data_IF_057227714820
#
_entry.id   IF_057227714820
#
_cell.length_a   1.000
_cell.length_b   1.000
_cell.length_c   1.000
_cell.angle_alpha   90.00
_cell.angle_beta   90.00
_cell.angle_gamma   90.00
#
_symmetry.space_group_name_H-M   'P 1'
#
loop_
_entity.id
_entity.type
_entity.pdbx_description
1 polymer ?
#
# COMPACT_ATOMS: atom_id res chain seq x y z
N UNK A 1 3.04 -8.55 -18.93
CA UNK A 1 2.09 -8.66 -18.14
C UNK A 1 2.63 -10.01 -17.40
N UNK A 2 1.98 -9.98 -15.52
CA UNK A 2 2.30 -10.93 -14.97
C UNK A 2 1.41 -12.03 -15.19
N UNK A 3 1.70 -13.52 -14.91
CA UNK A 3 1.20 -14.66 -15.57
C UNK A 3 0.84 -14.91 -13.82
N UNK A 4 -0.89 -15.05 -13.98
CA UNK A 4 -1.82 -15.19 -12.96
C UNK A 4 -1.55 -16.55 -12.35
N UNK A 5 -1.18 -17.71 -13.30
CA UNK A 5 -1.11 -18.60 -12.66
C UNK A 5 0.11 -18.53 -11.73
N UNK A 6 1.07 -17.75 -11.85
CA UNK A 6 1.97 -17.75 -10.58
C UNK A 6 1.75 -17.00 -9.68
N UNK A 7 0.34 -16.44 -9.44
CA UNK A 7 0.33 -15.30 -8.36
C UNK A 7 -0.13 -16.54 -6.97
N UNK A 8 0.05 -16.42 -5.71
CA UNK A 8 -0.26 -17.02 -4.56
C UNK A 8 -1.36 -16.11 -3.77
N UNK A 9 -1.94 -16.64 -2.98
CA UNK A 9 -3.13 -16.21 -2.57
C UNK A 9 -2.67 -15.21 -2.05
N UNK A 10 -4.39 -14.31 -1.89
CA UNK A 10 -4.18 -12.79 -1.65
C UNK A 10 -4.06 -12.72 -0.24
N UNK A 11 -3.14 -11.50 -0.19
CA UNK A 11 -2.77 -11.39 1.50
C UNK A 11 -3.72 -9.69 1.53
N UNK A 12 -3.91 -9.81 2.95
CA UNK A 12 -4.98 -8.91 3.35
C UNK A 12 -3.98 -7.37 4.03
N UNK A 13 -4.34 -6.92 2.54
CA UNK A 13 -3.50 -4.83 2.25
C UNK A 13 -4.02 -4.20 1.22
N UNK A 14 -4.08 -3.00 1.43
CA UNK A 14 -4.36 -1.72 0.05
C UNK A 14 -3.34 -1.30 -0.79
N UNK A 15 -3.40 -1.53 -1.79
CA UNK A 15 -2.39 -0.40 -2.83
C UNK A 15 -2.83 0.17 -3.63
N UNK A 16 -2.07 1.50 -3.60
CA UNK A 16 -2.28 2.39 -4.41
C UNK A 16 -0.99 2.90 -5.44
N UNK A 17 -1.03 3.81 -6.34
CA UNK A 17 0.22 3.61 -6.84
C UNK A 17 0.40 5.11 -6.95
N UNK A 18 1.15 6.05 -7.09
CA UNK A 18 2.00 7.25 -7.16
C UNK A 18 3.06 6.94 -8.14
N UNK A 19 2.45 7.94 -9.67
CA UNK A 19 3.53 7.67 -10.54
C UNK A 19 3.64 6.18 -11.04
N UNK A 20 4.44 5.70 -11.10
CA UNK A 20 4.96 4.34 -11.28
C UNK A 20 5.37 3.66 -10.21
N UNK A 21 5.29 4.30 -8.63
CA UNK A 21 5.38 3.63 -7.40
C UNK A 21 4.55 3.12 -6.85
N UNK A 22 4.24 1.73 -6.70
CA UNK A 22 3.69 1.01 -6.02
C UNK A 22 3.51 1.17 -4.74
N UNK A 23 2.21 1.60 -3.92
CA UNK A 23 2.55 1.65 -1.90
C UNK A 23 1.57 0.53 -1.80
N UNK A 24 2.46 -0.14 -0.75
CA UNK A 24 1.30 -1.15 -0.38
C UNK A 24 1.34 -0.89 1.54
N UNK A 25 -0.34 -0.68 1.72
CA UNK A 25 -0.27 -0.12 3.10
C UNK A 25 -1.44 -1.99 3.73
N UNK A 26 -0.33 -1.99 4.81
CA UNK A 26 -0.60 -3.52 5.42
C UNK A 26 -0.91 -2.63 7.11
N UNK A 27 -1.79 -4.26 7.55
CA UNK A 27 -2.01 -3.49 8.89
C UNK A 27 -3.20 -4.43 9.62
N UNK A 28 -3.56 -4.60 10.63
CA UNK A 28 -4.97 -5.16 10.88
C UNK A 28 -5.78 -4.45 10.16
N UNK A 29 -6.98 -5.20 10.84
CA UNK A 29 -8.34 -4.52 10.28
C UNK A 29 -9.05 -3.45 11.13
N UNK A 30 -8.97 -2.78 10.99
CA UNK A 30 -9.55 -1.37 11.91
C UNK A 30 -8.61 -0.20 11.58
N UNK A 31 -7.36 -0.55 11.19
CA UNK A 31 -5.90 0.37 11.55
C UNK A 31 -5.88 1.37 10.60
N UNK A 32 -6.59 1.48 9.72
CA UNK A 32 -6.96 3.06 8.82
C UNK A 32 -6.13 3.04 7.39
N UNK A 33 -6.20 1.78 6.97
CA UNK A 33 -5.23 1.51 5.34
C UNK A 33 -6.26 2.38 4.55
N UNK A 34 -7.66 1.73 4.56
CA UNK A 34 -8.53 2.47 3.40
C UNK A 34 -9.12 4.15 3.49
N UNK A 35 -8.15 4.06 4.69
CA UNK A 35 -8.75 6.33 4.85
C UNK A 35 -7.35 6.73 4.42
N UNK A 36 -6.18 5.81 4.88
CA UNK A 36 -4.97 6.60 4.38
C UNK A 36 -4.95 6.31 2.49
N UNK A 37 -5.79 5.10 1.95
CA UNK A 37 -5.23 5.33 0.69
C UNK A 37 -5.88 6.17 0.04
N UNK A 38 -7.76 6.33 0.94
CA UNK A 38 -8.72 7.81 -0.06
C UNK A 38 -7.41 8.85 0.76
N UNK A 39 -7.05 9.69 1.58
CA UNK A 39 -6.38 10.89 1.81
C UNK A 39 -5.26 10.67 0.52
N UNK A 40 -4.50 9.85 0.61
CA UNK A 40 -3.29 9.56 -0.42
C UNK A 40 -4.17 9.64 -2.39
N UNK A 41 -5.19 9.09 -2.49
CA UNK A 41 -5.48 9.21 -4.13
C UNK A 41 -6.80 11.21 -3.61
N UNK A 42 -6.86 11.81 -2.88
CA UNK A 42 -7.37 12.75 -2.40
C UNK A 42 -6.61 14.02 -2.67
N UNK A 43 -5.11 13.89 -2.60
CA UNK A 43 -4.05 15.30 -2.75
C UNK A 43 -4.61 15.65 -3.76
N UNK A 44 -4.48 17.08 -3.80
CA UNK A 44 -5.28 17.68 -5.09
C UNK A 44 -3.59 17.98 -6.28
N UNK A 45 -2.64 17.89 -5.61
CA UNK A 45 -1.43 18.16 -6.41
C UNK A 45 -0.97 17.05 -7.06
N UNK A 46 -0.78 15.55 -6.63
CA UNK A 46 -0.10 14.66 -7.90
C UNK A 46 -0.58 13.43 -6.81
N UNK A 47 -1.87 12.96 -6.62
CA UNK A 47 -2.57 12.13 -6.42
C UNK A 47 -2.20 10.91 -6.95
N UNK A 48 -2.53 9.81 -6.05
CA UNK A 48 -2.42 8.07 -5.88
C UNK A 48 -3.76 7.64 -6.75
N UNK A 49 -3.47 7.23 -7.34
CA UNK A 49 -4.50 5.69 -7.96
C UNK A 49 -4.91 4.55 -7.04
N UNK A 50 -5.94 4.09 -7.39
CA UNK A 50 -6.14 2.86 -6.89
C UNK A 50 -5.62 1.43 -7.76
N UNK A 51 -5.21 1.18 -6.65
CA UNK A 51 -4.75 -0.83 -7.38
C UNK A 51 -5.87 -1.81 -6.94
N UNK A 52 -6.18 -1.69 -5.52
CA UNK A 52 -6.51 -2.36 -4.41
C UNK A 52 -6.72 -2.50 -3.54
N UNK A 53 -7.81 -2.65 -2.71
CA UNK A 53 -8.32 -2.39 -1.36
C UNK A 53 -8.76 -3.61 -0.86
N UNK A 54 -8.47 -4.14 0.57
CA UNK A 54 -8.88 -4.94 1.33
C UNK A 54 -8.36 -6.48 0.74
N UNK A 55 -7.57 -6.74 -0.25
CA UNK A 55 -7.03 -7.52 -0.84
C UNK A 55 -5.88 -7.84 -1.89
N UNK A 56 -4.66 -8.81 -2.02
CA UNK A 56 -3.32 -7.71 -2.69
C UNK A 56 -3.28 -9.38 -3.34
N UNK A 57 -3.13 -9.13 -4.51
CA UNK A 57 -2.49 -10.46 -5.15
C UNK A 57 -1.05 -10.12 -5.71
N UNK A 58 -0.20 -10.61 -5.08
CA UNK A 58 1.33 -10.25 -5.17
C UNK A 58 1.59 -11.24 -6.06
N UNK A 59 2.86 -11.05 -7.03
CA UNK A 59 3.92 -11.77 -7.94
C UNK A 59 5.24 -11.31 -8.19
N UNK A 60 6.24 -12.13 -8.03
CA UNK A 60 7.42 -11.48 -7.59
C UNK A 60 8.24 -12.10 -9.33
N UNK A 61 9.15 -11.07 -9.45
CA UNK A 61 9.50 -11.05 -11.10
C UNK A 61 10.91 -10.94 -11.10
N UNK A 62 11.80 -11.62 -10.48
CA UNK A 62 13.17 -11.44 -10.10
C UNK A 62 13.03 -10.09 -9.27
N UNK A 63 13.78 -9.54 -9.37
CA UNK A 63 13.87 -8.33 -7.91
C UNK A 63 12.76 -7.72 -8.02
N UNK A 64 11.80 -7.46 -8.80
CA UNK A 64 10.53 -6.74 -8.44
C UNK A 64 9.34 -7.34 -8.50
N UNK A 65 8.68 -6.79 -7.49
CA UNK A 65 7.49 -7.17 -6.89
C UNK A 65 5.96 -6.35 -7.70
N UNK A 66 5.20 -7.70 -8.19
CA UNK A 66 3.89 -7.10 -8.89
C UNK A 66 2.86 -6.94 -8.01
N UNK A 67 1.75 -6.57 -8.34
CA UNK A 67 0.50 -6.48 -7.65
C UNK A 67 -0.69 -5.93 -8.16
N UNK A 68 -1.75 -6.47 -8.00
CA UNK A 68 -2.89 -6.57 -8.66
C UNK A 68 -4.34 -6.99 -7.50
N UNK A 69 -5.24 -6.20 -8.14
CA UNK A 69 -6.46 -6.70 -6.96
C UNK A 69 -7.16 -7.93 -7.56
N UNK A 70 -7.73 -8.66 -6.95
CA UNK A 70 -8.71 -9.98 -6.98
C UNK A 70 -9.77 -9.64 -7.55
N UNK A 71 -10.05 -10.15 -9.06
CA UNK A 71 -10.94 -9.69 -9.61
C UNK A 71 -12.07 -8.73 -9.24
N UNK A 72 -13.18 -9.88 -8.19
CA UNK A 72 -14.35 -9.13 -7.62
C UNK A 72 -13.86 -8.05 -6.36
N UNK A 73 -12.64 -7.72 -6.21
CA UNK A 73 -12.19 -6.22 -5.49
C UNK A 73 -12.05 -5.27 -6.43
N UNK A 74 -11.92 -5.63 -7.97
CA UNK A 74 -11.01 -4.35 -9.20
C UNK A 74 -12.49 -3.40 -8.59
N UNK A 75 -11.42 -1.67 -8.55
CA UNK A 75 -12.50 -0.45 -8.16
C UNK A 75 -12.90 -0.04 -7.13
N UNK A 76 -12.62 -0.87 -6.44
CA UNK A 76 -13.97 -0.63 -4.75
C UNK A 76 -12.89 -0.37 -3.41
N UNK A 77 -13.25 0.66 -2.96
CA UNK A 77 -12.66 0.60 -2.10
C UNK A 77 -13.91 1.08 -0.30
N UNK A 78 -13.84 0.60 0.53
CA UNK A 78 -14.05 0.84 1.57
C UNK A 78 -14.24 2.64 1.96
N UNK A 79 -15.37 3.18 2.74
CA UNK A 79 -15.07 4.61 2.93
C UNK A 79 -15.94 4.54 4.04
N UNK A 80 -15.10 4.25 5.74
CA UNK A 80 -15.81 4.31 6.97
C UNK A 80 -16.63 4.97 7.29
N UNK A 81 -18.36 3.81 7.25
CA UNK A 81 -19.54 4.79 7.78
C UNK A 81 -20.13 5.43 6.48
N UNK A 82 -19.67 4.99 5.42
CA UNK A 82 -20.87 5.52 4.21
C UNK A 82 -20.53 4.52 2.56
N UNK A 83 -20.12 2.78 3.09
CA UNK A 83 -19.97 2.10 2.13
C UNK A 83 -18.71 1.93 1.25
N UNK A 84 -19.30 1.08 0.49
CA UNK A 84 -18.22 0.78 -0.40
C UNK A 84 -18.45 1.57 -1.87
N UNK A 85 -17.50 2.56 -2.49
CA UNK A 85 -17.01 3.57 -2.90
C UNK A 85 -16.77 2.66 -4.60
N UNK A 86 -16.95 3.13 -5.58
CA UNK A 86 -16.26 2.35 -6.66
C UNK A 86 -15.51 3.75 -7.31
N UNK A 87 -14.21 3.51 -7.75
CA UNK A 87 -12.95 4.38 -8.31
C UNK A 87 -12.70 3.62 -9.62
N UNK A 88 -11.67 4.69 -10.90
CA UNK A 88 -10.86 4.33 -11.38
C UNK A 88 -9.73 3.62 -10.75
N UNK A 89 -9.17 2.24 -11.16
CA UNK A 89 -8.38 1.66 -10.63
C UNK A 89 -7.04 1.42 -11.90
N UNK A 90 -6.31 1.46 -11.58
CA UNK A 90 -5.07 0.32 -12.08
C UNK A 90 -4.84 -0.58 -11.98
N UNK A 91 -4.57 -1.71 -13.36
CA UNK A 91 -4.94 -3.32 -13.05
C UNK A 91 -3.65 -3.31 -12.38
N UNK A 92 -2.52 -3.41 -12.08
CA UNK A 92 -1.30 -3.69 -12.04
C UNK A 92 -0.28 -2.37 -11.96
N UNK A 93 0.71 -3.05 -10.59
CA UNK A 93 2.31 -1.78 -10.44
C UNK A 93 3.06 -2.46 -9.84
N UNK A 94 4.10 -2.24 -9.95
CA UNK A 94 5.44 -2.31 -9.14
C UNK A 94 5.32 -1.91 -8.03
N UNK A 95 5.60 -2.90 -6.78
CA UNK A 95 5.45 -2.01 -5.57
C UNK A 95 6.74 -1.35 -5.06
N UNK A 96 7.47 -0.24 -4.58
CA UNK A 96 8.05 0.28 -4.22
C UNK A 96 8.07 1.07 -2.45
N UNK A 97 7.37 0.67 -1.89
CA UNK A 97 7.07 0.96 -0.47
C UNK A 97 6.00 0.35 0.24
N UNK A 98 6.32 0.09 1.30
CA UNK A 98 5.10 -0.50 1.89
C UNK A 98 5.13 0.36 2.96
N UNK A 99 3.83 0.21 3.34
CA UNK A 99 3.39 0.85 4.97
C UNK A 99 2.67 0.45 5.54
N UNK A 100 3.75 0.29 7.28
CA UNK A 100 3.05 -0.43 8.32
C UNK A 100 2.20 0.17 9.14
N UNK A 101 0.73 0.29 9.41
CA UNK A 101 0.11 0.93 10.46
C UNK A 101 -0.25 -0.35 11.79
N UNK A 102 0.58 0.15 12.92
CA UNK A 102 0.35 -0.46 13.87
C UNK A 102 0.22 0.65 14.69
N UNK A 103 -0.28 -0.17 16.18
CA UNK A 103 -1.03 0.40 17.29
C UNK A 103 -0.07 1.63 17.89
N UNK A 104 0.05 2.53 18.33
CA UNK A 104 0.54 3.77 18.31
C UNK A 104 1.40 3.48 19.78
N UNK A 105 1.17 2.67 20.59
CA UNK A 105 2.06 2.15 21.91
C UNK A 105 3.28 1.35 21.69
N UNK A 106 3.13 0.41 20.33
CA UNK A 106 4.14 0.41 19.92
C UNK A 106 5.54 0.94 18.70
N UNK A 107 4.67 2.00 18.40
CA UNK A 107 5.93 2.96 17.84
C UNK A 107 7.12 3.09 18.76
N UNK A 108 8.32 2.77 17.71
CA UNK A 108 9.56 3.02 17.83
C UNK A 108 10.06 4.23 17.36
N UNK A 109 10.64 5.57 17.96
CA UNK A 109 10.54 6.64 17.61
C UNK A 109 12.37 6.38 16.79
N UNK A 110 13.19 5.68 17.16
CA UNK A 110 14.12 5.19 16.44
C UNK A 110 14.34 3.69 15.84
N UNK A 111 13.54 3.40 15.08
CA UNK A 111 13.70 2.17 14.99
C UNK A 111 15.59 2.04 14.08
N UNK A 112 15.37 0.21 14.47
CA UNK A 112 16.57 -0.57 13.96
C UNK A 112 16.44 -0.33 12.50
N UNK A 113 17.50 -0.23 11.35
CA UNK A 113 17.23 -0.06 10.23
C UNK A 113 16.72 -1.21 9.62
N UNK A 114 16.61 -2.66 10.25
CA UNK A 114 16.13 -3.90 9.40
C UNK A 114 14.60 -3.62 10.32
N UNK A 115 14.10 -3.09 10.68
CA UNK A 115 12.60 -3.00 10.94
C UNK A 115 11.82 -2.08 9.74
N UNK A 116 12.68 -1.03 9.14
CA UNK A 116 12.47 -0.26 8.04
C UNK A 116 12.46 -1.03 6.63
N UNK A 117 12.46 -2.23 6.67
CA UNK A 117 12.75 -3.48 5.56
C UNK A 117 11.56 -4.43 5.84
N UNK A 118 10.82 -4.89 4.23
CA UNK A 118 9.64 -5.78 4.12
C UNK A 118 10.09 -6.42 3.19
N UNK A 119 10.26 -7.70 3.74
CA UNK A 119 10.74 -8.67 2.56
C UNK A 119 9.24 -9.88 2.10
N UNK A 120 9.21 -9.47 0.73
CA UNK A 120 8.58 -11.00 0.12
C UNK A 120 8.71 -11.70 -0.45
N UNK A 121 9.16 -13.27 -0.19
CA UNK A 121 10.01 -14.12 -0.73
C UNK A 121 11.74 -13.59 -1.33
N UNK A 122 12.21 -13.36 -2.27
CA UNK A 122 13.39 -12.52 -2.95
C UNK A 122 13.28 -10.87 -2.82
N UNK A 123 12.24 -10.79 -2.74
CA UNK A 123 12.11 -9.14 -2.61
C UNK A 123 12.35 -8.33 -1.62
N UNK A 124 13.22 -7.57 -1.35
CA UNK A 124 13.04 -6.77 0.24
C UNK A 124 13.11 -5.19 -0.71
N UNK A 125 11.98 -4.31 0.19
CA UNK A 125 11.43 -3.09 -0.59
C UNK A 125 11.51 -2.31 1.12
N UNK A 126 11.45 -1.13 0.69
CA UNK A 126 11.36 -0.32 2.10
C UNK A 126 10.27 0.05 2.61
N UNK A 127 10.26 0.13 4.23
CA UNK A 127 8.73 0.30 4.85
C UNK A 127 8.99 1.76 5.81
N UNK A 128 8.12 1.81 6.01
CA UNK A 128 7.61 3.18 6.22
C UNK A 128 6.61 2.91 7.87
N UNK A 129 6.86 2.79 8.89
CA UNK A 129 5.51 2.52 10.17
C UNK A 129 5.44 3.94 10.19
N UNK A 130 4.09 4.02 10.69
CA UNK A 130 3.06 4.76 11.11
C UNK A 130 1.96 3.90 12.05
N UNK A 131 1.67 5.07 13.17
CA UNK A 131 0.61 4.94 14.36
C UNK A 131 -0.70 4.33 13.65
N UNK A 132 -1.60 3.46 13.54
CA UNK A 132 -3.20 3.16 13.34
C UNK A 132 -3.57 4.48 13.68
N UNK A 133 -4.80 5.19 12.66
CA UNK A 133 -5.41 6.17 12.38
C UNK A 133 -4.35 7.43 12.38
N UNK A 134 -3.41 6.96 11.20
CA UNK A 134 -2.26 7.94 11.36
C UNK A 134 -3.13 9.67 11.17
N UNK A 135 -2.66 9.91 11.62
CA UNK A 135 -2.62 12.05 11.50
C UNK A 135 -1.67 12.39 10.41
N UNK A 136 -1.87 13.26 9.05
CA UNK A 136 -0.72 13.35 8.22
C UNK A 136 -0.04 12.18 7.73
N UNK A 137 -1.21 10.92 8.10
CA UNK A 137 -0.43 10.21 6.99
C UNK A 137 0.04 10.10 5.96
N UNK A 138 -0.74 10.74 4.56
CA UNK A 138 -0.31 10.96 3.47
C UNK A 138 0.92 11.86 3.38
N UNK A 139 1.05 13.06 4.10
CA UNK A 139 2.24 13.92 4.18
C UNK A 139 3.45 12.81 4.36
N UNK A 140 2.94 11.81 5.17
CA UNK A 140 4.49 11.19 5.91
C UNK A 140 4.91 9.86 4.82
N UNK A 141 3.78 9.77 3.85
CA UNK A 141 4.01 8.69 2.69
C UNK A 141 4.56 9.66 1.78
N UNK A 142 4.19 10.99 1.01
CA UNK A 142 4.60 11.64 0.25
C UNK A 142 6.19 11.83 0.56
N UNK A 143 6.37 12.11 1.91
CA UNK A 143 7.75 12.83 2.13
C UNK A 143 9.32 11.71 1.84
N UNK A 144 8.68 10.28 2.29
CA UNK A 144 9.67 8.85 2.20
C UNK A 144 9.83 8.65 0.61
N UNK A 145 8.07 9.12 -0.43
CA UNK A 145 8.47 8.53 -1.98
C UNK A 145 9.26 9.76 -2.21
N UNK A 146 9.25 10.63 -1.74
CA UNK A 146 10.40 11.87 -2.26
C UNK A 146 11.59 11.51 -2.13
N UNK A 147 11.93 10.96 -1.14
CA UNK A 147 13.28 10.62 -0.38
C UNK A 147 13.62 9.37 -1.41
N UNK A 148 13.32 8.36 -1.44
CA UNK A 148 13.23 7.30 -2.06
C UNK A 148 13.42 7.38 -3.47
N UNK A 149 13.03 8.33 -4.23
CA UNK A 149 12.43 8.44 -5.50
C UNK A 149 14.03 9.52 -6.00
N UNK A 150 14.19 10.00 -5.16
CA UNK A 150 15.50 11.42 -5.40
C UNK A 150 16.86 10.72 -5.85
#
# INVERSE_FOLDING_TARGET
MPDDRKTGPAIHGTVVVWQKTGILIIGRSGSGKSQLALALMGDATRPCSLVTDDGVLLRADGADLWTSAPPNLRGKIERYGMGIETHAFVETCRLGLVVELIPGDRIDRMPEPDALIWTHEAVSLPKLILPEQPRNGASSVYATLRRINA
#
